data_IF_151295113267
#
_entry.id   IF_151295113267
#
_cell.length_a   1.000
_cell.length_b   1.000
_cell.length_c   1.000
_cell.angle_alpha   90.00
_cell.angle_beta   90.00
_cell.angle_gamma   90.00
#
_symmetry.space_group_name_H-M   'P 1'
#
loop_
_entity.id
_entity.type
_entity.pdbx_description
1 polymer ?
#
# COMPACT_ATOMS: atom_id res chain seq x y z
N UNK A 1 7.53 6.94 -6.24
CA UNK A 1 6.89 5.43 -5.57
C UNK A 1 7.25 4.37 -5.87
N UNK A 2 7.40 3.21 -5.09
CA UNK A 2 7.68 2.00 -4.89
C UNK A 2 6.65 1.53 -5.28
N UNK A 3 7.30 0.25 -6.69
CA UNK A 3 6.62 -0.68 -7.38
C UNK A 3 7.15 -2.02 -6.96
N UNK A 4 6.58 -2.46 -5.75
CA UNK A 4 6.99 -3.87 -5.75
C UNK A 4 6.37 -5.15 -6.41
N UNK A 5 7.38 -5.81 -7.08
CA UNK A 5 6.95 -7.18 -7.35
C UNK A 5 7.07 -8.91 -6.94
N UNK A 6 6.87 -9.51 -6.29
CA UNK A 6 6.83 -10.80 -6.21
C UNK A 6 6.87 -11.59 -7.32
N UNK A 7 8.09 -12.70 -6.96
CA UNK A 7 8.42 -13.47 -7.71
C UNK A 7 8.83 -14.75 -6.83
N UNK A 8 8.10 -16.06 -7.15
CA UNK A 8 8.37 -17.15 -7.02
C UNK A 8 8.81 -17.93 -8.31
N UNK A 9 9.98 -19.26 -8.30
CA UNK A 9 10.04 -20.30 -8.98
C UNK A 9 10.14 -19.48 -10.35
N UNK A 10 10.66 -18.14 -10.37
CA UNK A 10 10.85 -17.33 -11.61
C UNK A 10 9.47 -17.22 -11.96
N UNK A 11 8.70 -16.75 -11.30
CA UNK A 11 7.33 -16.61 -11.78
C UNK A 11 6.90 -15.56 -10.74
N UNK A 12 6.54 -13.86 -11.32
CA UNK A 12 5.96 -13.71 -11.03
C UNK A 12 4.67 -13.61 -9.94
N UNK A 13 3.94 -13.79 -9.39
CA UNK A 13 3.04 -14.15 -8.64
C UNK A 13 2.35 -12.89 -7.61
N UNK A 14 2.76 -11.94 -7.08
CA UNK A 14 2.23 -10.85 -6.96
C UNK A 14 2.47 -9.29 -7.12
N UNK A 15 2.32 -8.24 -6.78
CA UNK A 15 2.54 -7.04 -7.19
C UNK A 15 1.96 -5.84 -5.82
N UNK A 16 2.65 -4.95 -5.35
CA UNK A 16 2.13 -3.89 -4.58
C UNK A 16 3.05 -2.81 -5.09
N UNK A 17 1.61 -1.75 -5.02
CA UNK A 17 2.80 -0.20 -5.05
C UNK A 17 2.21 0.67 -4.16
N UNK A 18 2.68 2.36 -4.20
CA UNK A 18 2.23 3.26 -3.89
C UNK A 18 1.89 4.39 -5.29
N UNK A 19 0.89 4.90 -5.01
CA UNK A 19 1.06 6.20 -5.83
C UNK A 19 0.20 7.50 -5.48
N UNK A 20 0.56 8.42 -5.51
CA UNK A 20 0.18 9.97 -5.12
C UNK A 20 -1.27 9.99 -4.58
N UNK A 21 -1.41 10.30 -3.83
CA UNK A 21 -2.85 10.42 -2.79
C UNK A 21 -3.87 11.28 -3.39
N UNK A 22 -3.18 12.98 -3.89
CA UNK A 22 -3.85 13.85 -4.38
C UNK A 22 -2.47 15.09 -4.99
N UNK A 23 -2.84 15.95 -5.61
CA UNK A 23 -2.05 16.69 -6.51
C UNK A 23 -1.76 17.80 -5.82
N UNK A 24 -2.19 18.18 -4.54
CA UNK A 24 -2.13 19.13 -4.08
C UNK A 24 -0.55 18.66 -3.34
N UNK A 25 0.21 20.00 -2.45
CA UNK A 25 0.93 20.03 -2.01
C UNK A 25 0.99 19.45 -0.31
N UNK A 26 -0.22 19.85 0.36
CA UNK A 26 -0.90 19.28 1.47
C UNK A 26 -0.47 17.81 1.35
N UNK A 27 -0.67 17.28 -0.03
CA UNK A 27 -0.94 15.33 0.74
C UNK A 27 0.35 15.05 0.28
N UNK A 28 1.38 15.71 -0.01
CA UNK A 28 2.87 15.05 -0.32
C UNK A 28 3.30 14.06 0.43
N UNK A 29 3.03 13.86 2.12
CA UNK A 29 2.99 12.71 2.67
C UNK A 29 1.92 11.81 2.94
N UNK A 30 1.37 11.92 1.88
CA UNK A 30 0.23 10.31 1.93
C UNK A 30 0.64 10.03 0.62
N UNK A 31 -0.10 8.51 0.99
CA UNK A 31 0.17 7.82 -0.19
C UNK A 31 -1.37 7.09 -0.89
N UNK A 32 -1.57 6.51 -1.71
CA UNK A 32 -2.39 5.17 -1.64
C UNK A 32 -1.88 4.15 -2.19
N UNK A 33 -2.23 3.28 -1.81
CA UNK A 33 -1.70 1.91 -1.79
C UNK A 33 -2.14 0.92 -2.92
N UNK A 34 -1.63 -0.42 -3.68
CA UNK A 34 -2.71 -1.42 -4.53
C UNK A 34 -1.60 -2.36 -4.02
N UNK A 35 -2.32 -3.71 -3.83
CA UNK A 35 -1.47 -4.88 -3.67
C UNK A 35 -2.74 -5.64 -4.52
N UNK A 36 -1.91 -6.93 -5.29
CA UNK A 36 -2.42 -7.78 -5.88
C UNK A 36 -2.18 -9.18 -5.90
N UNK A 37 -2.21 -10.04 -5.82
CA UNK A 37 -1.94 -11.50 -5.93
C UNK A 37 -2.56 -12.32 -6.55
N UNK A 38 -1.77 -13.31 -7.12
CA UNK A 38 -1.98 -14.24 -8.43
C UNK A 38 -3.18 -15.17 -6.73
N UNK A 39 -4.22 -15.78 -7.51
CA UNK A 39 -5.44 -16.60 -6.39
C UNK A 39 -4.83 -18.06 -6.04
N UNK A 40 -3.55 -18.28 -6.87
CA UNK A 40 -3.32 -19.65 -6.21
C UNK A 40 -2.05 -19.78 -5.08
N UNK A 41 -2.04 -18.14 -4.69
CA UNK A 41 -0.55 -17.60 -4.14
C UNK A 41 -1.47 -16.64 -2.96
N UNK A 42 -2.62 -16.93 -2.72
CA UNK A 42 -3.61 -16.57 -1.68
C UNK A 42 -3.31 -17.24 -0.44
N UNK A 43 -3.46 -16.58 0.88
CA UNK A 43 -3.17 -17.29 1.95
C UNK A 43 -2.03 -17.68 2.56
N UNK A 44 -1.13 -17.28 2.43
CA UNK A 44 0.16 -17.56 2.47
C UNK A 44 1.40 -16.51 3.42
N UNK A 45 0.47 -15.45 4.06
CA UNK A 45 0.89 -14.46 4.29
C UNK A 45 1.80 -13.60 3.37
N UNK A 46 1.96 -13.50 1.51
CA UNK A 46 2.39 -12.66 0.90
C UNK A 46 1.74 -11.47 0.54
N UNK A 47 0.64 -11.51 1.07
CA UNK A 47 0.38 -9.83 0.84
C UNK A 47 0.81 -9.04 1.68
N UNK A 48 0.49 -9.07 3.23
CA UNK A 48 1.39 -9.12 4.05
C UNK A 48 2.67 -8.35 3.96
N UNK A 49 3.43 -9.79 3.52
CA UNK A 49 5.06 -9.54 2.79
C UNK A 49 5.37 -8.34 2.50
N UNK A 50 4.64 -8.26 1.23
CA UNK A 50 4.44 -6.97 -0.11
C UNK A 50 3.95 -5.67 1.05
N UNK A 51 3.05 -5.22 1.45
CA UNK A 51 2.94 -3.84 2.33
C UNK A 51 3.69 -3.88 3.54
N UNK A 52 4.66 -5.03 3.87
CA UNK A 52 5.10 -4.79 5.37
C UNK A 52 6.59 -3.91 4.76
N UNK A 53 7.00 -4.52 3.04
CA UNK A 53 8.27 -4.23 2.70
C UNK A 53 7.62 -2.33 1.85
N UNK A 54 6.71 -2.72 1.14
CA UNK A 54 6.17 -1.04 0.95
C UNK A 54 6.14 -0.11 1.88
N UNK A 55 5.36 -0.34 3.14
CA UNK A 55 5.54 0.76 4.46
C UNK A 55 6.96 0.69 4.41
N UNK A 56 7.79 0.01 4.94
CA UNK A 56 9.39 0.28 5.03
C UNK A 56 9.93 1.19 3.65
N UNK A 57 9.95 1.47 2.83
CA UNK A 57 10.07 1.60 1.34
C UNK A 57 9.53 3.14 2.07
N UNK A 58 8.16 3.22 2.03
CA UNK A 58 7.01 4.92 2.22
C UNK A 58 7.83 5.52 3.06
N UNK A 59 8.21 4.90 4.31
CA UNK A 59 8.73 5.50 5.31
C UNK A 59 10.24 6.40 5.25
N UNK A 60 10.79 5.29 4.42
CA UNK A 60 12.48 6.38 4.20
C UNK A 60 11.67 7.45 2.91
N UNK A 61 10.98 7.64 2.48
CA UNK A 61 9.96 9.01 1.42
C UNK A 61 9.65 9.84 2.40
N UNK A 62 9.95 9.87 3.45
CA UNK A 62 9.06 10.54 4.71
C UNK A 62 7.46 10.80 4.52
N UNK A 63 6.32 9.30 4.24
CA UNK A 63 5.34 9.33 4.05
C UNK A 63 4.71 8.70 5.34
N UNK A 64 3.48 9.84 5.70
CA UNK A 64 3.18 9.44 7.25
C UNK A 64 1.90 8.65 7.15
N UNK A 65 0.94 8.77 6.11
CA UNK A 65 -0.08 8.16 6.07
C UNK A 65 -0.51 7.37 5.09
N UNK A 66 -1.18 6.33 4.94
CA UNK A 66 -1.14 5.24 3.53
C UNK A 66 -3.00 5.15 3.51
N UNK A 67 -3.22 4.94 2.24
CA UNK A 67 -4.85 4.67 2.12
C UNK A 67 -5.06 3.20 1.31
N UNK A 68 -6.25 3.07 1.40
CA UNK A 68 -6.39 1.29 0.81
C UNK A 68 -7.95 2.03 -0.09
N UNK A 69 -8.46 1.88 -1.36
CA UNK A 69 -9.55 1.85 -1.74
C UNK A 69 -9.91 0.45 -2.03
N UNK A 70 -11.28 0.03 -1.69
CA UNK A 70 -12.15 -0.97 -1.50
C UNK A 70 -12.96 -0.98 -2.40
N UNK A 71 -13.17 -1.58 -3.28
CA UNK A 71 -14.72 -1.99 -3.83
C UNK A 71 -15.23 -2.83 -2.68
N UNK A 72 -16.53 -2.76 -2.42
CA UNK A 72 -16.91 -3.73 -1.54
C UNK A 72 -18.16 -4.23 -2.42
N UNK A 73 -18.51 -5.39 -2.19
CA UNK A 73 -18.14 -6.50 -0.97
C UNK A 73 -16.74 -7.16 -1.58
N UNK A 74 -15.98 -6.99 -0.37
CA UNK A 74 -14.53 -7.90 -0.53
C UNK A 74 -13.92 -8.30 0.64
N UNK A 75 -14.36 -8.87 2.04
CA UNK A 75 -14.04 -9.56 2.82
C UNK A 75 -12.89 -9.72 2.91
N UNK A 76 -11.78 -10.17 2.35
CA UNK A 76 -10.54 -10.54 2.19
C UNK A 76 -9.95 -9.41 2.02
N UNK A 77 -9.78 -8.32 1.39
CA UNK A 77 -9.42 -7.26 1.55
C UNK A 77 -9.37 -6.63 2.55
N UNK A 78 -10.54 -6.16 3.15
CA UNK A 78 -10.59 -5.64 4.24
C UNK A 78 -9.96 -6.12 5.95
N UNK A 79 -10.72 -7.75 5.47
CA UNK A 79 -9.96 -8.56 6.37
C UNK A 79 -8.25 -8.13 6.57
N UNK A 80 -7.43 -8.37 5.85
CA UNK A 80 -6.22 -8.06 5.22
C UNK A 80 -5.30 -6.51 5.70
N UNK A 81 -6.13 -5.68 5.35
CA UNK A 81 -5.79 -4.18 5.87
C UNK A 81 -5.92 -4.56 7.21
N UNK A 82 -6.85 -4.69 8.13
CA UNK A 82 -7.32 -4.95 9.17
C UNK A 82 -6.18 -5.36 9.49
N UNK A 83 -5.99 -6.72 9.69
CA UNK A 83 -4.98 -7.29 10.17
C UNK A 83 -3.42 -6.91 10.21
N UNK A 84 -3.24 -5.55 8.97
CA UNK A 84 -1.95 -4.64 9.40
C UNK A 84 -2.21 -3.29 9.95
N UNK A 85 -3.17 -3.14 10.44
CA UNK A 85 -3.94 -1.99 11.12
C UNK A 85 -4.13 -1.05 10.58
N UNK A 86 -4.79 -1.51 9.79
CA UNK A 86 -6.00 -0.39 8.83
C UNK A 86 -7.33 -0.27 9.23
N UNK A 87 -7.59 0.89 9.56
CA UNK A 87 -9.11 1.45 10.02
C UNK A 87 -10.04 2.12 9.19
N UNK A 88 -11.40 2.11 8.88
CA UNK A 88 -12.22 2.34 8.15
C UNK A 88 -12.26 4.07 8.08
N UNK A 89 -11.60 5.27 7.14
CA UNK A 89 -11.50 6.04 7.12
C UNK A 89 -12.73 6.97 6.58
N UNK A 90 -13.80 6.17 5.72
CA UNK A 90 -14.84 6.30 4.93
C UNK A 90 -15.65 5.57 3.81
N UNK A 91 -16.46 5.74 3.31
CA UNK A 91 -17.29 4.99 2.54
C UNK A 91 -18.00 5.87 1.81
N UNK A 92 -17.75 5.32 0.32
CA UNK A 92 -18.43 6.56 -0.52
C UNK A 92 -19.51 5.68 -1.56
N UNK A 93 -20.90 5.99 -1.34
CA UNK A 93 -21.69 4.88 -1.62
C UNK A 93 -21.70 4.86 -3.00
N UNK A 94 -21.89 4.03 -4.31
CA UNK A 94 -22.06 3.77 -5.14
C UNK A 94 -21.40 4.53 -5.55
N UNK A 95 -19.59 4.24 -5.67
CA UNK A 95 -18.99 5.06 -6.21
C UNK A 95 -18.40 4.75 -7.47
N UNK A 96 -18.07 3.07 -7.08
CA UNK A 96 -18.02 2.18 -8.60
C UNK A 96 -18.91 1.30 -9.14
N UNK A 97 -18.79 1.29 -10.62
CA UNK A 97 -19.77 0.52 -11.26
C UNK A 97 -18.74 -0.87 -11.66
N UNK A 98 -19.39 -2.12 -11.28
CA UNK A 98 -18.60 -3.61 -12.06
C UNK A 98 -19.47 -4.47 -11.84
N UNK A 99 -19.40 -5.72 -13.09
CA UNK A 99 -20.26 -6.55 -13.12
C UNK A 99 -21.86 -6.34 -12.57
N UNK A 100 -22.18 -5.71 -13.54
CA UNK A 100 -23.22 -5.41 -13.46
C UNK A 100 -24.28 -4.26 -12.75
N UNK A 101 -23.75 -4.01 -11.88
CA UNK A 101 -23.83 -3.27 -10.61
C UNK A 101 -22.88 -2.10 -9.90
N UNK A 102 -23.32 -1.53 -9.32
CA UNK A 102 -23.08 -0.21 -8.55
C UNK A 102 -22.06 -0.61 -7.16
N UNK A 103 -21.34 -0.64 -6.62
CA UNK A 103 -20.49 -0.76 -5.49
C UNK A 103 -20.10 -0.03 -4.92
N UNK A 104 -20.73 0.61 -3.41
CA UNK A 104 -19.90 0.82 -2.40
C UNK A 104 -18.53 0.71 -2.69
N UNK A 105 -17.27 1.82 -2.15
CA UNK A 105 -16.18 2.09 -1.78
C UNK A 105 -15.71 2.15 -0.18
N UNK A 106 -15.09 1.73 0.06
CA UNK A 106 -14.53 1.84 1.43
C UNK A 106 -12.92 2.21 1.52
N UNK A 107 -12.62 3.20 2.27
CA UNK A 107 -11.91 3.38 2.32
C UNK A 107 -10.79 3.45 3.62
N UNK A 108 -9.41 3.04 3.38
CA UNK A 108 -8.76 2.44 4.59
C UNK A 108 -7.50 3.05 4.89
N UNK A 109 -7.56 3.43 6.40
CA UNK A 109 -5.90 4.39 6.54
C UNK A 109 -5.41 3.71 7.36
N UNK A 110 -3.86 4.08 7.37
CA UNK A 110 -2.99 3.55 8.52
C UNK A 110 -1.76 4.49 8.42
N UNK A 111 -1.54 4.79 9.58
CA UNK A 111 -0.58 5.94 10.08
C UNK A 111 0.75 4.76 10.13
N UNK A 112 1.76 5.27 9.63
CA UNK A 112 3.24 4.71 9.45
C UNK A 112 3.85 5.46 9.70
N UNK A 113 3.99 6.67 9.87
CA UNK A 113 5.01 7.97 10.32
C UNK A 113 4.45 8.87 11.58
N UNK A 114 5.03 9.42 12.47
CA UNK A 114 4.50 10.10 13.43
C UNK A 114 3.96 11.56 13.57
N UNK A 115 3.92 11.55 12.10
CA UNK A 115 3.10 13.16 12.01
C UNK A 115 4.00 14.11 12.95
N UNK A 116 5.44 14.79 12.65
CA UNK A 116 5.83 15.71 13.50
C UNK A 116 5.35 17.04 12.85
N UNK A 117 5.36 17.99 13.53
CA UNK A 117 4.77 19.39 13.37
C UNK A 117 5.74 19.93 12.07
N UNK A 118 7.32 19.77 12.19
CA UNK A 118 7.40 20.08 10.64
C UNK A 118 8.02 18.99 10.11
N UNK A 119 7.38 18.06 8.97
CA UNK A 119 8.27 17.12 8.32
C UNK A 119 8.96 17.05 7.39
N UNK A 120 9.76 16.24 7.46
CA UNK A 120 10.69 16.38 6.55
C UNK A 120 10.10 16.38 5.14
N UNK A 121 10.72 16.75 4.01
CA UNK A 121 10.26 17.07 2.64
C UNK A 121 9.75 15.15 1.88
N UNK A 122 8.98 14.96 0.98
CA UNK A 122 9.12 14.04 0.27
C UNK A 122 10.40 13.78 -0.78
N UNK A 123 10.87 12.88 0.03
CA UNK A 123 11.50 11.93 -1.60
C UNK A 123 11.49 10.80 -2.20
N UNK A 124 11.98 11.50 -3.36
CA UNK A 124 11.45 9.91 -4.24
C UNK A 124 12.29 9.13 -4.19
N UNK A 125 11.77 7.78 -4.50
CA UNK A 125 12.29 6.86 -4.57
C UNK A 125 13.67 6.26 -5.27
N UNK A 126 13.89 7.05 -6.30
CA UNK A 126 14.88 7.66 -6.71
C UNK A 126 16.06 8.01 -6.11
N UNK A 127 15.74 9.13 -5.16
CA UNK A 127 16.83 9.81 -4.17
C UNK A 127 17.40 9.24 -3.16
N UNK A 128 16.26 7.74 -3.06
CA UNK A 128 16.71 6.93 -2.21
C UNK A 128 18.11 6.10 -2.38
N UNK A 129 19.23 6.10 -1.10
CA UNK A 129 20.43 5.47 -1.31
C UNK A 129 19.86 4.11 -1.77
N UNK A 130 20.32 3.12 -2.56
CA UNK A 130 20.36 1.96 -3.46
C UNK A 130 20.64 0.91 -2.16
N UNK A 131 21.60 1.16 -1.84
CA UNK A 131 21.89 0.72 -0.31
C UNK A 131 20.93 -0.02 1.04
N UNK A 132 20.03 1.21 1.29
CA UNK A 132 18.82 1.37 1.64
C UNK A 132 17.85 0.74 1.06
N UNK A 133 17.38 0.62 0.03
CA UNK A 133 16.24 -0.06 -0.50
C UNK A 133 16.70 -1.67 -0.69
N UNK A 134 18.36 -1.85 -0.69
CA UNK A 134 18.28 -3.85 -1.56
C UNK A 134 18.39 -3.59 0.02
N UNK A 135 18.85 -3.17 1.22
CA UNK A 135 18.74 -4.14 2.69
C UNK A 135 17.33 -4.22 2.83
N UNK A 136 16.54 -3.29 2.48
CA UNK A 136 14.47 -3.54 2.71
C UNK A 136 14.40 -4.68 2.15
N UNK A 137 14.59 -4.66 0.88
CA UNK A 137 14.35 -5.79 0.16
C UNK A 137 15.02 -7.24 0.19
N UNK A 138 16.37 -6.85 1.06
CA UNK A 138 17.00 -8.48 1.38
C UNK A 138 16.44 -8.88 2.80
N UNK A 139 16.06 -7.89 3.43
CA UNK A 139 15.42 -8.29 5.11
C UNK A 139 13.61 -8.79 4.09
N UNK A 140 13.14 -8.16 3.60
CA UNK A 140 11.67 -8.91 3.20
C UNK A 140 11.65 -10.46 2.46
N UNK A 141 13.06 -10.61 1.75
CA UNK A 141 13.19 -12.41 1.14
C UNK A 141 13.14 -13.30 2.03
N UNK A 142 13.79 -12.91 3.42
CA UNK A 142 14.12 -14.01 4.24
C UNK A 142 12.82 -14.63 4.56
#
# INVERSE_FOLDING_TARGET
YPYLVLEQDGQIVGYAYAHRRGERAAYRWCAELSVYLDQNSRGKGLGRQLYQTLFALLRLQNIQSVYACITVPNPRSIGLHRSLGFQEAGRWPKAGYKNGGWHDVLWMMKEIGPHPDIPAPFRPIREIPPEETARILREAAR
#
